data_IF_523046788442
#
_entry.id   IF_523046788442
#
_cell.length_a   1.000
_cell.length_b   1.000
_cell.length_c   1.000
_cell.angle_alpha   90.00
_cell.angle_beta   90.00
_cell.angle_gamma   90.00
#
_symmetry.space_group_name_H-M   'P 1'
#
loop_
_entity.id
_entity.type
_entity.pdbx_description
1 polymer ?
#
# COMPACT_ATOMS: atom_id res chain seq x y z
N UNK A 1 -12.82 11.79 -12.25
CA UNK A 1 -12.93 9.90 -12.83
C UNK A 1 -14.17 9.76 -12.61
N UNK A 2 -14.50 8.91 -13.91
CA UNK A 2 -15.79 8.28 -14.47
C UNK A 2 -16.22 7.52 -12.74
N UNK A 3 -17.22 8.00 -12.43
CA UNK A 3 -18.30 7.61 -11.31
C UNK A 3 -18.34 5.98 -11.62
N UNK A 4 -18.72 5.74 -12.78
CA UNK A 4 -19.00 3.95 -13.45
C UNK A 4 -17.85 3.00 -12.73
N UNK A 5 -16.52 3.78 -12.86
CA UNK A 5 -15.24 2.67 -12.60
C UNK A 5 -14.45 3.07 -10.96
N UNK A 6 -15.14 4.43 -10.41
CA UNK A 6 -14.47 4.40 -9.00
C UNK A 6 -14.72 3.25 -8.18
N UNK A 7 -16.17 2.77 -8.12
CA UNK A 7 -16.26 1.79 -7.68
C UNK A 7 -15.16 -0.03 -7.50
N UNK A 8 -14.86 -0.24 -8.74
CA UNK A 8 -13.92 -1.33 -8.56
C UNK A 8 -12.16 -0.55 -8.34
N UNK A 9 -12.01 0.38 -8.44
CA UNK A 9 -10.34 0.69 -8.43
C UNK A 9 -10.47 1.49 -6.61
N UNK A 10 -11.35 2.35 -6.63
CA UNK A 10 -11.28 3.50 -5.49
C UNK A 10 -11.73 2.49 -3.58
N UNK A 11 -11.86 2.94 -2.86
CA UNK A 11 -12.01 2.73 -1.49
C UNK A 11 -12.96 4.36 -1.57
N UNK A 12 -14.22 4.10 -1.03
CA UNK A 12 -14.87 5.61 -0.62
C UNK A 12 -14.64 6.81 0.12
N UNK A 13 -13.99 6.00 1.59
CA UNK A 13 -13.38 6.80 2.76
C UNK A 13 -12.66 7.39 1.92
N UNK A 14 -11.39 7.25 1.54
CA UNK A 14 -10.37 7.63 0.92
C UNK A 14 -10.47 8.33 0.37
N UNK A 15 -11.75 8.22 -0.67
CA UNK A 15 -11.78 9.05 -2.03
C UNK A 15 -12.87 10.44 -1.14
N UNK A 16 -13.15 10.24 -0.32
CA UNK A 16 -13.68 11.58 0.28
C UNK A 16 -13.32 12.32 0.72
N UNK A 17 -12.03 11.92 1.30
CA UNK A 17 -10.98 12.37 1.92
C UNK A 17 -10.52 13.87 1.36
N UNK A 18 -10.56 13.40 0.09
CA UNK A 18 -10.08 14.11 -1.55
C UNK A 18 -10.90 14.64 -2.64
N UNK A 19 -12.26 15.15 -1.66
CA UNK A 19 -13.12 15.59 -2.49
C UNK A 19 -12.90 17.02 -2.09
N UNK A 20 -13.35 18.06 -3.03
CA UNK A 20 -13.70 19.62 -2.87
C UNK A 20 -13.95 19.80 -1.74
N UNK A 21 -14.89 19.33 -1.54
CA UNK A 21 -15.91 19.99 0.35
C UNK A 21 -14.80 19.55 1.42
N UNK A 22 -13.95 18.27 1.14
CA UNK A 22 -13.11 17.81 2.30
C UNK A 22 -12.21 18.89 2.19
N UNK A 23 -11.06 19.51 1.28
CA UNK A 23 -10.36 20.14 0.75
C UNK A 23 -10.58 21.74 1.38
N UNK A 24 -11.61 21.84 1.13
CA UNK A 24 -12.27 23.51 1.53
C UNK A 24 -12.08 23.49 3.03
N UNK A 25 -12.65 22.11 3.54
CA UNK A 25 -13.21 21.76 5.04
C UNK A 25 -11.28 22.08 6.03
N UNK A 26 -10.37 21.16 5.00
CA UNK A 26 -8.80 21.30 5.95
C UNK A 26 -8.55 22.80 5.72
N UNK A 27 -8.80 23.49 4.75
CA UNK A 27 -8.50 25.14 4.03
C UNK A 27 -9.06 25.71 5.18
N UNK A 28 -10.37 25.72 5.06
CA UNK A 28 -11.07 26.60 6.74
C UNK A 28 -10.20 26.12 8.06
N UNK A 29 -10.08 24.73 8.29
CA UNK A 29 -9.32 24.44 9.61
C UNK A 29 -7.70 25.16 9.70
N UNK A 30 -6.54 25.15 8.55
CA UNK A 30 -5.99 25.57 8.52
C UNK A 30 -5.56 27.41 9.06
N UNK A 31 -6.90 28.04 8.18
CA UNK A 31 -6.97 29.07 8.61
C UNK A 31 -7.15 29.47 10.17
N UNK A 32 -7.94 28.80 10.78
CA UNK A 32 -8.52 28.89 11.66
C UNK A 32 -7.35 28.33 12.69
N UNK A 33 -6.94 27.53 12.53
CA UNK A 33 -5.22 27.39 13.04
C UNK A 33 -4.13 28.34 12.95
N UNK A 34 -4.45 28.80 12.04
CA UNK A 34 -3.33 30.18 11.66
C UNK A 34 -3.91 31.40 12.49
N UNK A 35 -5.29 32.17 12.67
CA UNK A 35 -5.33 32.95 13.24
C UNK A 35 -5.47 32.87 14.88
N UNK A 36 -5.76 31.38 15.27
CA UNK A 36 -5.53 31.14 16.73
C UNK A 36 -4.34 31.21 16.99
N UNK A 37 -3.20 30.60 16.52
CA UNK A 37 -1.43 30.71 16.77
C UNK A 37 -1.64 31.93 16.73
N UNK A 38 -2.06 33.29 15.79
CA UNK A 38 -1.07 34.75 15.44
C UNK A 38 -1.89 35.49 16.89
N UNK A 39 -3.14 34.94 17.22
CA UNK A 39 -3.84 35.29 18.62
C UNK A 39 -2.91 35.30 19.38
N UNK A 40 -2.49 33.79 20.04
CA UNK A 40 -1.59 33.32 21.28
C UNK A 40 -0.31 33.83 21.64
N UNK A 41 0.12 34.63 20.29
CA UNK A 41 1.23 34.79 20.48
C UNK A 41 1.12 36.91 20.05
N UNK A 42 0.03 37.22 20.06
CA UNK A 42 -0.40 38.85 20.24
C UNK A 42 0.16 38.96 18.84
N UNK A 43 0.32 38.67 17.86
CA UNK A 43 -0.36 39.27 16.27
C UNK A 43 -1.32 40.09 15.99
N UNK A 44 -2.47 38.95 16.25
CA UNK A 44 -3.54 39.69 16.16
C UNK A 44 -4.75 39.58 17.25
N UNK A 45 -5.72 40.53 17.15
CA UNK A 45 -6.21 40.70 18.41
C UNK A 45 -7.27 39.08 18.46
N UNK A 46 -7.46 38.41 19.91
CA UNK A 46 -8.17 37.49 20.33
C UNK A 46 -9.66 37.40 19.80
N UNK A 47 -10.34 38.27 19.85
CA UNK A 47 -11.74 38.56 19.40
C UNK A 47 -11.47 38.41 17.96
N UNK A 48 -10.66 38.80 16.77
CA UNK A 48 -10.76 38.38 16.09
C UNK A 48 -10.38 37.12 15.31
N UNK A 49 -9.75 36.23 16.14
CA UNK A 49 -9.32 35.00 15.85
C UNK A 49 -10.33 34.02 16.83
N UNK A 50 -11.27 34.04 17.67
CA UNK A 50 -12.69 34.29 18.04
C UNK A 50 -13.62 34.08 17.19
N UNK A 51 -13.82 35.11 16.44
CA UNK A 51 -14.77 35.64 15.17
C UNK A 51 -14.50 34.49 14.34
N UNK A 52 -13.32 34.21 13.75
CA UNK A 52 -12.75 33.53 12.85
C UNK A 52 -13.59 32.21 13.08
N UNK A 53 -12.83 31.46 14.20
CA UNK A 53 -13.04 29.92 14.44
C UNK A 53 -14.47 30.02 14.54
N UNK A 54 -15.33 30.63 15.06
CA UNK A 54 -16.83 30.05 15.29
C UNK A 54 -17.28 30.41 13.91
N UNK A 55 -17.43 31.53 12.98
CA UNK A 55 -17.37 31.89 11.40
C UNK A 55 -17.13 30.48 11.20
N UNK A 56 -15.97 29.91 11.16
CA UNK A 56 -15.22 28.68 10.46
C UNK A 56 -16.41 27.49 10.71
N UNK A 57 -16.96 27.45 12.13
CA UNK A 57 -17.97 26.24 11.87
C UNK A 57 -18.99 25.54 10.81
N UNK A 58 -19.69 27.22 10.37
CA UNK A 58 -20.68 26.72 9.72
C UNK A 58 -19.94 27.47 7.82
N UNK A 59 -19.09 27.44 7.76
CA UNK A 59 -18.15 28.56 6.66
C UNK A 59 -18.64 27.73 5.79
N UNK A 60 -18.26 26.23 5.70
CA UNK A 60 -19.18 25.24 4.72
C UNK A 60 -20.09 25.43 3.23
N UNK A 61 -20.98 25.35 4.03
CA UNK A 61 -22.12 25.89 3.89
C UNK A 61 -22.58 26.82 2.63
N UNK A 62 -22.01 27.84 3.24
CA UNK A 62 -21.67 29.34 2.42
C UNK A 62 -20.79 29.57 1.33
N UNK A 63 -19.82 28.76 1.14
CA UNK A 63 -18.65 28.98 0.10
C UNK A 63 -19.86 28.23 -1.02
N UNK A 64 -19.80 28.71 -2.28
CA UNK A 64 -19.88 28.81 -4.04
C UNK A 64 -18.87 27.93 -4.49
N UNK A 65 -18.90 26.77 -4.60
CA UNK A 65 -17.85 25.57 -5.16
C UNK A 65 -17.94 25.92 -7.18
N UNK A 66 -19.14 26.64 -7.43
CA UNK A 66 -19.03 26.51 -8.89
C UNK A 66 -17.95 27.85 -8.86
N UNK A 67 -18.62 28.83 -8.49
CA UNK A 67 -17.51 30.13 -8.67
C UNK A 67 -15.96 29.93 -7.70
N UNK A 68 -15.58 28.77 -6.78
CA UNK A 68 -14.50 29.26 -6.83
C UNK A 68 -13.99 27.70 -7.83
N UNK A 69 -14.24 27.05 -8.47
CA UNK A 69 -14.16 26.19 -9.45
C UNK A 69 -13.32 27.30 -11.17
N UNK A 70 -14.11 28.25 -11.50
CA UNK A 70 -14.10 28.76 -12.44
C UNK A 70 -12.88 30.06 -11.95
N UNK A 71 -13.04 30.72 -10.54
CA UNK A 71 -12.16 31.37 -10.14
C UNK A 71 -10.69 30.62 -9.88
N UNK A 72 -10.95 29.48 -9.85
CA UNK A 72 -9.54 28.45 -9.76
C UNK A 72 -8.92 28.46 -11.27
N UNK A 73 -9.44 28.98 -11.84
CA UNK A 73 -8.56 28.57 -13.11
C UNK A 73 -7.94 29.71 -13.68
N UNK A 74 -8.56 31.47 -13.05
CA UNK A 74 -7.93 32.04 -13.31
C UNK A 74 -7.32 32.15 -12.14
N UNK A 75 -6.99 32.22 -11.03
CA UNK A 75 -5.59 32.27 -10.51
C UNK A 75 -4.67 31.43 -10.23
N UNK A 76 -4.60 30.32 -10.96
CA UNK A 76 -3.88 29.38 -10.65
C UNK A 76 -4.13 28.60 -9.73
N UNK A 77 -4.24 28.72 -8.58
CA UNK A 77 -4.78 28.21 -7.35
C UNK A 77 -5.90 28.28 -6.72
N UNK A 78 -6.70 27.37 -5.72
CA UNK A 78 -7.90 27.49 -5.27
C UNK A 78 -7.86 28.93 -3.82
N UNK A 79 -6.34 28.61 -3.32
CA UNK A 79 -6.53 29.53 -2.14
C UNK A 79 -6.85 31.17 -2.33
N UNK A 80 -6.51 31.59 -3.39
CA UNK A 80 -6.44 32.66 -3.63
C UNK A 80 -8.37 33.12 -3.67
N UNK A 81 -8.88 32.80 -4.39
CA UNK A 81 -10.58 32.71 -4.34
C UNK A 81 -10.82 32.09 -3.07
N UNK A 82 -10.82 30.88 -2.65
CA UNK A 82 -11.24 30.74 -1.10
C UNK A 82 -10.81 31.89 -0.09
N UNK A 83 -9.75 32.69 0.34
CA UNK A 83 -10.01 33.28 1.00
C UNK A 83 -10.95 34.32 0.74
N UNK A 84 -10.72 35.03 -0.18
CA UNK A 84 -11.80 35.97 -0.93
C UNK A 84 -13.13 35.23 -0.27
N UNK A 85 -13.86 34.30 -0.15
CA UNK A 85 -14.76 34.28 -0.11
C UNK A 85 -15.34 33.96 1.44
N UNK A 86 -13.83 33.47 2.37
CA UNK A 86 -13.83 33.26 3.48
C UNK A 86 -14.00 34.76 4.15
N UNK A 87 -13.10 35.22 3.92
CA UNK A 87 -12.86 37.07 4.15
C UNK A 87 -14.15 37.73 4.14
N UNK A 88 -15.36 37.22 3.21
CA UNK A 88 -16.24 38.05 2.79
C UNK A 88 -17.81 37.29 3.84
N UNK A 89 -17.71 36.02 4.16
CA UNK A 89 -18.13 35.31 5.20
C UNK A 89 -17.81 35.62 6.50
N UNK A 90 -16.60 36.22 7.08
CA UNK A 90 -16.23 36.48 8.13
C UNK A 90 -16.51 37.57 8.30
N UNK A 91 -16.80 38.45 7.30
CA UNK A 91 -17.50 40.01 7.05
C UNK A 91 -18.68 40.71 7.50
N UNK A 92 -19.30 39.55 6.81
CA UNK A 92 -20.51 39.48 7.00
C UNK A 92 -21.16 39.38 8.66
N UNK A 93 -20.17 38.75 9.40
CA UNK A 93 -20.36 38.84 10.91
C UNK A 93 -19.77 39.69 11.83
N UNK A 94 -18.59 40.25 11.36
CA UNK A 94 -17.37 41.09 11.94
C UNK A 94 -17.03 41.39 11.30
N UNK A 95 -16.93 42.79 10.80
CA UNK A 95 -15.77 43.48 9.66
C UNK A 95 -14.41 43.84 10.02
N UNK A 96 -14.01 43.99 11.64
CA UNK A 96 -12.97 44.35 11.89
C UNK A 96 -12.22 42.87 11.48
N UNK A 97 -12.56 41.75 12.48
CA UNK A 97 -12.40 40.54 12.30
C UNK A 97 -11.71 39.66 10.96
N UNK A 98 -12.68 40.17 10.23
CA UNK A 98 -12.32 39.87 8.10
C UNK A 98 -10.78 40.78 7.91
N UNK A 99 -10.44 41.84 8.55
CA UNK A 99 -8.96 41.94 8.35
C UNK A 99 -8.08 41.40 8.77
N UNK A 100 -8.09 40.46 9.54
CA UNK A 100 -6.87 39.11 9.69
C UNK A 100 -7.15 38.02 9.49
N UNK A 101 -8.01 37.80 8.69
CA UNK A 101 -8.20 36.32 7.85
C UNK A 101 -6.90 36.10 6.79
N UNK A 102 -6.36 34.89 6.91
CA UNK A 102 -5.05 35.04 5.77
C UNK A 102 -3.75 36.06 6.46
N UNK A 103 -3.73 36.29 7.51
CA UNK A 103 -2.70 37.15 8.11
C UNK A 103 -1.66 36.48 7.95
N UNK A 104 -0.21 37.47 6.88
CA UNK A 104 0.99 37.05 6.78
C UNK A 104 0.80 35.71 6.15
N UNK A 105 0.03 34.99 5.83
CA UNK A 105 0.43 33.74 5.27
C UNK A 105 0.32 33.81 3.86
N UNK A 106 0.71 32.86 3.13
CA UNK A 106 0.60 32.82 1.27
C UNK A 106 0.07 31.35 1.00
N UNK A 107 -0.83 31.66 -0.18
CA UNK A 107 -1.55 30.15 -0.94
C UNK A 107 -1.05 28.86 -0.70
N UNK A 108 0.06 28.59 -0.85
CA UNK A 108 1.34 27.72 -0.34
C UNK A 108 0.85 26.96 0.77
N UNK A 109 1.42 28.13 1.83
CA UNK A 109 0.85 27.72 3.47
C UNK A 109 -0.12 27.15 3.48
N UNK A 110 -1.02 27.20 3.04
CA UNK A 110 -2.87 26.73 3.35
C UNK A 110 -3.12 25.34 2.82
N UNK A 111 -2.60 25.73 1.45
CA UNK A 111 -2.67 24.09 0.43
C UNK A 111 -1.98 23.06 0.61
N UNK A 112 -0.56 23.42 1.35
CA UNK A 112 0.80 22.06 1.17
C UNK A 112 -0.42 21.61 3.01
N UNK A 113 -0.64 23.03 4.03
CA UNK A 113 -0.62 21.61 5.15
C UNK A 113 -1.86 21.55 5.29
N UNK A 114 -2.91 21.82 4.59
CA UNK A 114 -4.39 20.89 4.21
C UNK A 114 -4.15 19.90 3.71
N UNK A 115 -3.15 19.38 2.51
CA UNK A 115 -2.61 18.32 1.93
C UNK A 115 -2.26 17.45 2.93
N UNK A 116 -0.93 18.04 3.87
CA UNK A 116 -0.90 17.05 5.49
C UNK A 116 -1.65 16.50 5.54
N UNK A 117 -2.61 17.72 6.56
CA UNK A 117 -3.85 17.12 7.23
C UNK A 117 -4.59 16.44 6.21
N UNK A 118 -5.24 16.19 4.90
CA UNK A 118 -5.37 15.06 3.98
C UNK A 118 -4.92 13.41 3.97
N UNK A 119 -3.26 13.99 3.86
CA UNK A 119 -2.00 12.70 3.90
C UNK A 119 -2.53 12.17 5.64
N UNK A 120 -2.42 12.72 6.57
CA UNK A 120 -2.33 12.06 8.02
C UNK A 120 -3.75 11.70 7.84
N UNK A 121 -4.93 11.77 7.42
CA UNK A 121 -6.57 11.05 8.10
C UNK A 121 -6.52 10.08 6.67
N UNK A 122 -5.64 9.86 5.05
CA UNK A 122 -5.94 9.04 4.42
C UNK A 122 -4.36 7.87 5.01
N UNK A 123 -3.27 8.24 5.67
CA UNK A 123 -2.47 7.28 6.38
C UNK A 123 -2.61 6.72 7.54
N UNK A 124 -3.67 7.49 8.27
CA UNK A 124 -4.62 6.84 9.15
C UNK A 124 -5.27 5.23 8.52
N UNK A 125 -5.98 5.55 7.56
CA UNK A 125 -7.12 4.52 6.74
C UNK A 125 -6.17 3.65 6.11
N UNK A 126 -5.00 4.06 5.70
CA UNK A 126 -4.54 2.96 4.79
C UNK A 126 -3.72 1.60 6.02
N UNK A 127 -3.17 2.59 6.84
CA UNK A 127 -2.59 1.67 8.20
C UNK A 127 -3.46 0.92 8.91
N UNK A 128 -4.97 1.17 8.93
CA UNK A 128 -5.73 0.17 9.39
C UNK A 128 -6.06 -0.94 8.36
N UNK A 129 -5.90 -0.47 6.98
CA UNK A 129 -6.88 -1.69 6.28
C UNK A 129 -5.11 -2.64 6.40
N UNK A 130 -4.34 -1.71 6.23
CA UNK A 130 -3.13 -2.80 6.49
C UNK A 130 -2.80 -3.75 7.36
N UNK A 131 -3.04 -3.29 8.84
CA UNK A 131 -3.04 -4.04 9.89
C UNK A 131 -4.20 -5.34 9.50
N UNK A 132 -5.27 -4.59 9.14
CA UNK A 132 -6.66 -6.08 9.02
C UNK A 132 -6.23 -7.04 8.18
N UNK A 133 -5.10 -6.79 6.82
CA UNK A 133 -4.60 -7.11 5.80
C UNK A 133 -3.33 -8.21 6.48
N UNK A 134 -2.77 -7.69 7.36
CA UNK A 134 -1.95 -8.28 8.13
C UNK A 134 -2.49 -8.94 9.18
N UNK A 135 -3.33 -8.94 10.01
CA UNK A 135 -3.67 -10.13 10.91
C UNK A 135 -4.73 -11.11 10.18
N UNK A 136 -5.14 -10.73 9.10
CA UNK A 136 -5.62 -12.25 7.99
C UNK A 136 -4.88 -12.89 7.71
N UNK A 137 -3.62 -12.48 7.36
CA UNK A 137 -2.60 -12.82 6.28
C UNK A 137 -2.17 -14.04 7.48
N UNK A 138 -1.90 -14.05 8.77
CA UNK A 138 -1.39 -14.11 9.76
C UNK A 138 -2.19 -15.55 9.97
N UNK A 139 -3.38 -15.28 10.50
CA UNK A 139 -4.48 -15.83 10.55
C UNK A 139 -4.50 -17.22 9.75
N UNK A 140 -4.66 -16.81 8.26
CA UNK A 140 -4.91 -17.84 7.12
C UNK A 140 -3.15 -18.47 6.74
N UNK A 141 -2.11 -17.90 7.37
CA UNK A 141 -0.69 -19.03 7.41
C UNK A 141 -0.86 -19.83 8.42
N UNK A 142 -1.55 -19.62 9.74
CA UNK A 142 -1.51 -20.24 10.94
C UNK A 142 -2.11 -21.76 10.27
N UNK A 143 -3.65 -21.52 9.57
CA UNK A 143 -4.60 -22.33 9.39
C UNK A 143 -4.28 -23.26 8.28
N UNK A 144 -3.41 -22.80 7.21
CA UNK A 144 -2.94 -23.02 6.24
C UNK A 144 -1.52 -23.92 6.58
N UNK A 145 -1.26 -24.05 7.34
CA UNK A 145 0.54 -23.84 7.47
C UNK A 145 1.11 -25.41 7.22
N UNK A 146 0.31 -26.76 6.99
CA UNK A 146 0.54 -28.01 6.70
C UNK A 146 -0.21 -28.22 5.48
N UNK A 147 -1.09 -27.04 4.79
CA UNK A 147 -1.34 -27.26 3.13
C UNK A 147 -0.24 -27.38 2.04
N UNK A 148 0.36 -28.32 1.90
CA UNK A 148 1.30 -28.56 0.59
C UNK A 148 0.75 -28.44 -0.24
N UNK A 149 2.10 -27.55 -1.05
CA UNK A 149 1.64 -27.00 -2.66
C UNK A 149 2.71 -27.12 -3.63
N UNK A 150 2.96 -27.01 -4.81
CA UNK A 150 4.10 -26.78 -5.64
C UNK A 150 4.64 -25.17 -5.06
N UNK A 151 5.93 -25.35 -4.91
CA UNK A 151 6.14 -23.89 -5.42
C UNK A 151 7.12 -23.23 -6.87
N UNK A 152 6.75 -22.82 -7.73
CA UNK A 152 7.11 -22.01 -8.73
C UNK A 152 8.25 -21.42 -8.82
N UNK A 153 9.20 -21.44 -9.61
CA UNK A 153 10.34 -20.64 -9.90
C UNK A 153 10.25 -20.48 -11.66
N UNK A 154 10.41 -18.80 -12.00
CA UNK A 154 10.10 -19.46 -13.39
C UNK A 154 9.41 -19.41 -13.83
N UNK A 155 7.78 -19.34 -13.06
CA UNK A 155 6.85 -20.06 -13.64
C UNK A 155 6.55 -21.40 -13.82
N UNK A 156 7.50 -22.40 -13.35
CA UNK A 156 8.26 -23.85 -13.53
C UNK A 156 8.30 -24.02 -12.11
N UNK A 157 7.62 -25.41 -11.68
CA UNK A 157 7.29 -26.25 -10.93
C UNK A 157 8.76 -26.64 -10.42
N UNK A 158 8.58 -26.55 -8.94
CA UNK A 158 10.19 -26.79 -8.31
C UNK A 158 10.10 -27.47 -7.22
N UNK A 159 10.21 -27.00 -5.78
CA UNK A 159 9.98 -28.14 -4.69
C UNK A 159 8.32 -27.54 -3.88
N UNK A 160 8.35 -28.73 -3.26
CA UNK A 160 7.01 -28.54 -1.92
C UNK A 160 7.01 -26.86 -1.13
N UNK A 161 6.09 -26.78 -1.26
CA UNK A 161 5.96 -25.39 -0.16
C UNK A 161 4.82 -26.26 0.45
N UNK A 162 4.41 -25.32 1.64
CA UNK A 162 3.29 -24.81 2.21
C UNK A 162 2.32 -23.78 1.82
N UNK A 163 1.22 -23.39 1.36
CA UNK A 163 0.16 -22.43 1.06
C UNK A 163 0.46 -21.24 2.92
N UNK A 164 0.20 -22.00 4.02
CA UNK A 164 0.67 -21.15 5.22
C UNK A 164 2.33 -20.51 4.81
N UNK A 165 3.29 -21.13 3.97
CA UNK A 165 4.70 -20.15 4.13
C UNK A 165 4.35 -19.36 3.28
N UNK A 166 3.75 -19.11 2.06
CA UNK A 166 3.45 -18.55 0.77
C UNK A 166 2.75 -17.26 1.78
N UNK A 167 1.63 -17.08 2.79
CA UNK A 167 0.95 -16.30 3.04
C UNK A 167 1.53 -16.07 4.63
N UNK A 168 2.50 -16.60 5.03
CA UNK A 168 3.42 -15.94 6.13
C UNK A 168 4.57 -14.94 5.31
N UNK A 169 4.59 -14.91 4.66
CA UNK A 169 5.23 -14.45 3.67
C UNK A 169 4.81 -12.67 3.54
N UNK A 170 3.58 -13.10 3.06
CA UNK A 170 2.71 -11.80 2.37
C UNK A 170 2.30 -11.27 3.67
N UNK A 171 2.02 -11.62 4.86
CA UNK A 171 2.13 -11.39 6.10
C UNK A 171 3.33 -10.24 6.14
N UNK A 172 4.82 -11.21 6.66
CA UNK A 172 5.95 -10.25 6.90
C UNK A 172 5.88 -9.17 6.05
N UNK A 173 5.54 -8.91 4.79
CA UNK A 173 5.47 -7.80 3.70
C UNK A 173 4.52 -7.00 4.55
N UNK A 174 3.73 -7.04 5.09
CA UNK A 174 2.35 -6.00 5.35
C UNK A 174 2.87 -5.44 6.36
N UNK A 175 3.80 -6.60 7.31
CA UNK A 175 4.32 -5.61 8.51
C UNK A 175 5.55 -4.64 8.60
N UNK A 176 6.04 -4.82 7.11
CA UNK A 176 7.43 -3.94 6.89
C UNK A 176 6.62 -2.71 6.36
N UNK A 177 5.36 -2.48 5.66
CA UNK A 177 4.92 -1.85 5.10
C UNK A 177 4.08 -1.16 6.31
N UNK A 178 3.33 -1.43 7.30
CA UNK A 178 2.96 -0.90 8.75
C UNK A 178 4.07 -0.15 9.52
N UNK A 179 5.85 -0.76 9.28
CA UNK A 179 6.39 -0.02 10.06
C UNK A 179 7.32 0.68 9.28
N UNK A 180 6.95 1.05 7.75
CA UNK A 180 7.44 1.99 6.93
C UNK A 180 6.63 3.54 7.46
N UNK A 181 5.48 2.83 7.26
CA UNK A 181 4.11 4.03 7.64
C UNK A 181 4.54 4.50 9.33
N UNK A 182 4.31 3.60 9.85
CA UNK A 182 4.46 4.09 11.50
C UNK A 182 6.12 5.13 11.53
N UNK A 183 7.33 4.78 10.80
CA UNK A 183 8.36 5.65 10.54
C UNK A 183 8.50 6.97 10.06
N UNK A 184 7.50 6.72 8.60
CA UNK A 184 7.56 8.13 8.03
C UNK A 184 6.74 9.28 9.06
N UNK A 185 5.72 9.27 10.11
CA UNK A 185 4.62 9.85 10.15
C UNK A 185 5.29 11.09 10.92
N UNK A 186 6.21 11.06 11.97
CA UNK A 186 6.36 12.07 12.45
C UNK A 186 7.66 13.13 11.28
N UNK A 187 8.67 12.84 10.24
CA UNK A 187 9.31 13.14 9.36
C UNK A 187 7.90 14.24 8.21
N UNK A 188 6.80 13.26 8.01
CA UNK A 188 5.97 14.13 6.66
C UNK A 188 5.40 14.71 7.11
N UNK A 189 4.43 14.69 8.32
CA UNK A 189 3.24 15.47 8.94
C UNK A 189 3.28 16.33 9.80
N UNK A 190 3.77 17.39 8.65
CA UNK A 190 4.62 18.57 9.19
C UNK A 190 3.75 19.58 8.60
N UNK A 191 4.17 20.80 9.57
CA UNK A 191 3.21 21.99 8.98
C UNK A 191 3.67 23.09 8.16
N UNK A 192 3.31 23.45 7.36
CA UNK A 192 3.77 24.58 6.24
C UNK A 192 3.04 26.37 6.23
N UNK A 193 3.84 26.43 6.91
CA UNK A 193 4.15 28.82 7.21
C UNK A 193 5.35 28.84 6.96
N UNK A 194 5.35 30.09 6.00
CA UNK A 194 6.57 30.44 5.74
C UNK A 194 6.03 31.92 5.02
N UNK A 195 5.12 32.00 4.59
CA UNK A 195 4.75 33.41 4.14
C UNK A 195 5.00 33.57 2.86
N UNK A 196 5.29 34.84 2.08
CA UNK A 196 5.59 34.94 0.70
C UNK A 196 6.88 34.29 -0.37
N UNK A 197 7.81 34.19 0.78
CA UNK A 197 9.18 33.45 -0.06
C UNK A 197 9.74 32.98 1.40
N UNK A 198 8.74 32.12 2.50
CA UNK A 198 9.91 31.63 3.70
C UNK A 198 10.31 32.52 4.59
N UNK A 199 10.51 33.91 4.51
CA UNK A 199 11.09 34.19 5.33
C UNK A 199 9.88 34.94 6.56
N UNK A 200 8.75 34.54 6.50
CA UNK A 200 7.66 35.66 7.51
C UNK A 200 7.69 36.58 7.98
N UNK A 201 8.50 37.01 6.63
CA UNK A 201 8.59 38.78 7.19
C UNK A 201 7.96 39.88 7.45
N UNK A 202 6.28 39.52 7.31
CA UNK A 202 4.86 40.47 7.46
C UNK A 202 5.01 39.49 8.86
N UNK A 203 5.48 38.91 9.85
CA UNK A 203 5.08 38.39 10.79
C UNK A 203 6.47 38.93 11.92
N UNK A 204 7.76 39.17 11.37
CA UNK A 204 8.91 40.13 11.84
C UNK A 204 9.43 38.71 12.96
N UNK A 205 9.67 39.75 14.50
CA UNK A 205 9.72 38.30 15.42
C UNK A 205 9.18 37.24 15.82
N UNK A 206 8.06 37.47 15.75
CA UNK A 206 7.02 36.79 15.92
C UNK A 206 6.85 35.74 14.85
N UNK A 207 7.36 35.18 14.06
CA UNK A 207 7.30 34.30 13.12
C UNK A 207 7.36 32.93 13.41
N UNK A 208 8.74 32.25 14.04
CA UNK A 208 9.23 30.81 14.80
C UNK A 208 7.65 30.74 16.00
N UNK A 209 7.61 31.91 16.89
CA UNK A 209 6.58 31.71 17.60
C UNK A 209 5.36 31.17 17.00
N UNK A 210 4.45 32.20 16.37
CA UNK A 210 3.33 31.79 15.34
C UNK A 210 3.53 30.54 14.63
N UNK A 211 4.77 30.02 14.05
CA UNK A 211 4.74 28.93 13.66
C UNK A 211 4.74 27.33 14.76
N UNK A 212 5.51 27.50 15.59
CA UNK A 212 4.93 26.65 16.86
C UNK A 212 3.83 26.22 16.91
N UNK A 213 2.77 27.63 17.52
CA UNK A 213 1.57 27.58 17.79
C UNK A 213 0.51 26.98 16.45
N UNK A 214 0.97 27.11 15.35
CA UNK A 214 0.38 26.58 14.28
C UNK A 214 0.31 25.10 14.54
N UNK A 215 1.67 24.78 14.11
CA UNK A 215 1.86 23.25 14.04
C UNK A 215 1.08 22.40 15.06
N UNK A 216 1.32 22.99 16.37
CA UNK A 216 1.06 22.49 17.76
C UNK A 216 -0.97 22.39 17.83
N UNK A 217 -1.18 23.73 17.48
CA UNK A 217 -3.35 23.84 16.97
C UNK A 217 -3.33 22.60 15.53
N UNK A 218 -2.96 22.16 14.76
CA UNK A 218 -3.07 21.08 14.04
C UNK A 218 -2.55 19.51 14.67
N UNK A 219 -1.95 19.25 15.61
CA UNK A 219 -1.20 18.55 16.04
C UNK A 219 0.04 17.60 14.85
N UNK A 220 0.70 18.93 14.41
CA UNK A 220 1.60 18.56 13.32
C UNK A 220 3.17 19.01 13.87
N UNK A 221 4.11 18.34 13.06
CA UNK A 221 5.20 18.20 13.36
C UNK A 221 5.90 19.57 13.25
N UNK A 222 6.74 20.45 14.00
CA UNK A 222 7.07 21.77 13.94
C UNK A 222 8.04 21.63 12.80
N UNK A 223 7.95 22.32 11.69
CA UNK A 223 9.31 22.39 10.41
C UNK A 223 10.41 23.51 11.12
N UNK A 224 11.57 22.74 11.09
CA UNK A 224 12.97 23.60 11.30
C UNK A 224 13.11 24.87 10.50
N UNK A 225 12.80 24.68 9.56
CA UNK A 225 12.48 25.57 8.29
C UNK A 225 11.41 25.40 7.31
N UNK A 226 10.78 26.59 6.75
CA UNK A 226 9.89 26.66 5.41
C UNK A 226 10.15 25.53 4.69
N UNK A 227 9.65 24.43 3.71
CA UNK A 227 9.71 23.74 2.89
C UNK A 227 9.01 23.74 1.73
N UNK A 228 8.65 24.92 1.02
CA UNK A 228 7.90 25.68 -0.18
C UNK A 228 8.57 24.26 -1.11
N UNK A 229 9.78 24.79 -1.17
CA UNK A 229 10.66 24.24 -2.43
C UNK A 229 11.21 22.76 -1.98
N UNK A 230 11.36 22.16 -0.67
CA UNK A 230 11.67 20.96 -0.40
C UNK A 230 10.53 19.86 -0.71
N UNK A 231 10.50 19.20 -1.62
CA UNK A 231 8.83 18.23 -1.48
C UNK A 231 9.75 16.73 -0.83
N UNK A 232 10.37 16.68 -0.43
CA UNK A 232 10.68 15.34 -0.19
C UNK A 232 9.91 14.14 1.00
N UNK A 233 9.33 15.37 1.82
CA UNK A 233 8.00 14.97 2.53
C UNK A 233 6.65 14.34 1.86
N UNK A 234 6.14 14.66 0.48
CA UNK A 234 5.58 14.47 -0.21
C UNK A 234 5.77 12.81 -1.04
N UNK A 235 7.10 13.64 -1.47
CA UNK A 235 7.59 11.98 -2.15
C UNK A 235 7.69 11.21 -1.09
N UNK A 236 8.67 11.01 0.09
CA UNK A 236 8.60 10.14 1.01
C UNK A 236 6.77 9.21 1.20
N UNK A 237 5.97 10.12 1.34
CA UNK A 237 4.40 9.45 1.08
C UNK A 237 3.98 8.63 0.62
N UNK A 238 4.38 9.62 -1.15
CA UNK A 238 3.77 8.61 -2.12
C UNK A 238 5.12 8.02 -2.35
N UNK A 239 6.01 7.36 -1.77
CA UNK A 239 6.80 6.34 -2.03
C UNK A 239 6.82 4.82 -1.27
N UNK A 240 6.33 5.31 0.04
CA UNK A 240 5.78 4.23 1.07
C UNK A 240 4.36 4.00 0.04
N UNK A 241 3.26 4.60 0.13
CA UNK A 241 2.13 3.81 -0.98
C UNK A 241 2.54 3.44 -2.28
N UNK A 242 3.38 3.78 -2.95
CA UNK A 242 4.06 2.99 -3.84
C UNK A 242 4.58 1.27 -3.53
N UNK A 243 5.50 1.46 -2.22
CA UNK A 243 6.07 0.06 -2.42
C UNK A 243 4.70 -0.80 -1.63
N UNK A 244 3.60 -0.26 -0.79
CA UNK A 244 2.33 -1.01 -0.18
C UNK A 244 1.77 -1.55 -1.74
N UNK A 245 1.34 -1.05 -2.83
CA UNK A 245 0.92 -1.47 -4.13
C UNK A 245 1.43 -2.44 -4.99
N UNK A 246 2.82 -2.19 -4.63
CA UNK A 246 3.96 -3.17 -4.96
C UNK A 246 3.78 -4.49 -4.93
N UNK A 247 3.50 -4.61 -3.60
CA UNK A 247 3.73 -5.95 -2.69
C UNK A 247 2.15 -6.52 -3.00
N UNK A 248 1.16 -5.86 -2.75
CA UNK A 248 -0.42 -6.28 -3.02
C UNK A 248 -0.42 -6.71 -4.24
N UNK A 249 0.38 -5.96 -5.25
CA UNK A 249 0.37 -6.16 -6.97
C UNK A 249 1.11 -7.91 -7.24
N UNK A 250 2.13 -8.23 -6.19
CA UNK A 250 2.83 -9.36 -5.85
C UNK A 250 2.05 -10.33 -5.90
N UNK A 251 1.08 -10.02 -4.71
CA UNK A 251 -0.01 -10.80 -3.95
C UNK A 251 -1.02 -11.23 -4.93
N UNK A 252 -1.88 -9.68 -5.87
CA UNK A 252 -2.54 -10.16 -6.82
C UNK A 252 -2.02 -11.21 -7.86
N UNK A 253 -0.79 -10.91 -8.28
CA UNK A 253 -0.16 -11.99 -9.56
C UNK A 253 0.14 -12.91 -9.08
N UNK A 254 0.11 -13.54 -7.56
CA UNK A 254 -0.09 -15.16 -7.32
C UNK A 254 -0.98 -15.96 -7.40
N UNK A 255 -1.97 -14.77 -6.63
CA UNK A 255 -3.73 -15.57 -7.01
C UNK A 255 -3.77 -15.85 -8.29
N UNK A 256 -4.00 -14.39 -8.73
CA UNK A 256 -4.35 -14.29 -10.32
C UNK A 256 -3.83 -16.20 -11.38
N UNK A 257 -2.65 -16.61 -10.77
CA UNK A 257 -1.89 -17.45 -11.79
C UNK A 257 -2.28 -18.87 -10.78
N UNK A 258 -3.00 -18.93 -9.60
CA UNK A 258 -3.38 -19.77 -9.26
C UNK A 258 -4.75 -20.09 -9.19
N UNK A 259 -5.83 -19.16 -9.69
CA UNK A 259 -6.71 -19.48 -10.48
C UNK A 259 -7.08 -19.63 -12.03
N UNK A 260 -5.79 -19.64 -12.93
CA UNK A 260 -5.45 -20.02 -14.04
C UNK A 260 -6.67 -21.67 -13.89
N UNK A 261 -7.16 -21.76 -15.03
CA UNK A 261 -7.83 -23.56 -15.35
C UNK A 261 -7.18 -24.49 -15.21
N UNK A 262 -5.59 -24.39 -15.78
CA UNK A 262 -5.17 -25.13 -15.61
C UNK A 262 -4.33 -25.59 -14.02
N UNK A 263 -4.22 -25.11 -13.32
CA UNK A 263 -3.86 -24.47 -11.89
C UNK A 263 -4.76 -24.93 -10.74
N UNK A 264 -5.39 -24.11 -10.85
CA UNK A 264 -7.11 -24.36 -10.09
C UNK A 264 -6.35 -24.49 -8.72
N UNK A 265 -5.74 -23.90 -7.84
CA UNK A 265 -4.96 -24.21 -6.53
C UNK A 265 -5.80 -23.27 -5.22
N UNK A 266 -6.40 -22.45 -5.88
CA UNK A 266 -7.03 -20.96 -4.90
C UNK A 266 -7.59 -19.99 -6.13
N UNK A 267 -9.23 -19.91 -5.62
CA UNK A 267 -10.04 -18.63 -6.02
C UNK A 267 -10.52 -17.52 -5.00
N UNK A 268 -10.62 -16.51 -5.91
CA UNK A 268 -11.17 -15.47 -5.49
C UNK A 268 -12.69 -15.58 -4.43
N UNK A 269 -13.30 -14.90 -3.35
CA UNK A 269 -14.23 -15.43 -2.93
C UNK A 269 -15.58 -14.96 -3.86
N UNK A 270 -16.65 -16.20 -3.78
CA UNK A 270 -17.74 -16.06 -4.35
C UNK A 270 -18.60 -15.25 -4.00
N UNK A 271 -19.11 -14.16 -4.47
CA UNK A 271 -20.23 -13.63 -4.14
C UNK A 271 -21.28 -13.12 -5.71
N UNK A 272 -22.94 -12.84 -5.18
CA UNK A 272 -23.93 -12.44 -6.37
C UNK A 272 -23.45 -11.55 -7.20
N UNK A 273 -22.88 -11.76 -8.29
CA UNK A 273 -22.45 -10.51 -9.60
C UNK A 273 -20.77 -10.47 -9.50
N UNK A 274 -20.09 -10.96 -8.85
CA UNK A 274 -18.75 -11.32 -8.57
C UNK A 274 -17.89 -11.81 -9.79
N UNK A 275 -17.44 -11.66 -10.88
CA UNK A 275 -16.46 -12.49 -11.37
C UNK A 275 -17.44 -13.57 -12.39
N UNK A 276 -18.54 -13.39 -12.71
CA UNK A 276 -18.91 -13.98 -13.65
C UNK A 276 -18.96 -13.45 -15.00
N UNK A 277 -19.07 -14.59 -16.01
CA UNK A 277 -18.81 -14.27 -17.28
C UNK A 277 -20.13 -13.82 -18.22
N UNK A 278 -20.46 -12.89 -19.32
CA UNK A 278 -21.83 -12.79 -19.87
C UNK A 278 -21.93 -13.87 -20.74
N UNK A 279 -21.05 -14.96 -20.80
CA UNK A 279 -21.31 -15.75 -22.01
C UNK A 279 -20.95 -17.25 -21.48
N UNK A 280 -20.24 -17.46 -20.28
CA UNK A 280 -20.02 -18.69 -19.81
C UNK A 280 -19.82 -19.07 -18.34
N UNK A 281 -21.14 -19.43 -18.40
CA UNK A 281 -21.68 -19.78 -16.81
C UNK A 281 -20.68 -19.94 -15.57
N UNK A 282 -19.76 -20.83 -16.05
CA UNK A 282 -18.82 -21.67 -15.10
C UNK A 282 -17.05 -21.20 -14.86
N UNK A 283 -17.37 -19.63 -15.72
CA UNK A 283 -16.24 -19.06 -15.80
C UNK A 283 -15.73 -18.15 -14.64
N UNK A 284 -14.62 -18.36 -13.68
CA UNK A 284 -15.00 -17.75 -12.73
C UNK A 284 -13.67 -16.39 -13.05
N UNK A 285 -14.01 -15.12 -13.06
CA UNK A 285 -12.68 -14.34 -13.49
C UNK A 285 -12.06 -13.49 -11.98
N UNK A 286 -10.51 -13.45 -11.94
CA UNK A 286 -10.13 -12.94 -10.98
C UNK A 286 -10.13 -11.37 -11.08
N UNK A 287 -11.15 -10.70 -10.59
CA UNK A 287 -11.45 -9.69 -10.45
C UNK A 287 -11.15 -8.37 -9.51
N UNK A 288 -10.79 -8.80 -8.57
CA UNK A 288 -9.85 -8.26 -7.46
C UNK A 288 -8.69 -8.81 -7.59
N UNK A 289 -7.89 -9.33 -8.42
CA UNK A 289 -6.88 -9.82 -9.14
C UNK A 289 -6.36 -8.30 -10.08
N UNK A 290 -7.58 -8.06 -10.98
CA UNK A 290 -7.18 -7.56 -12.11
C UNK A 290 -7.74 -5.69 -11.79
N UNK A 291 -8.57 -5.54 -10.70
CA UNK A 291 -8.27 -4.36 -10.13
C UNK A 291 -7.04 -3.79 -9.56
N UNK A 292 -6.04 -5.08 -8.50
CA UNK A 292 -5.15 -4.35 -7.88
C UNK A 292 -3.99 -4.66 -8.86
N UNK A 293 -4.02 -5.07 -9.89
CA UNK A 293 -2.70 -5.40 -10.86
C UNK A 293 -2.82 -3.80 -11.61
N UNK A 294 -4.37 -3.63 -12.20
CA UNK A 294 -4.06 -1.99 -12.99
C UNK A 294 -3.56 -0.76 -12.08
N UNK A 295 -3.89 -1.05 -10.46
CA UNK A 295 -3.50 0.23 -9.70
C UNK A 295 -2.02 -0.41 -9.54
N UNK A 296 -1.22 -1.36 -9.69
CA UNK A 296 0.63 -1.68 -9.72
C UNK A 296 0.86 -1.11 -11.15
N UNK A 297 -0.13 -1.23 -11.70
CA UNK A 297 0.52 -0.57 -13.57
C UNK A 297 0.59 1.32 -13.23
N UNK A 298 -0.87 1.17 -12.97
CA UNK A 298 -0.67 2.95 -12.85
C UNK A 298 -0.16 3.78 -11.95
N UNK A 299 0.25 3.10 -10.71
CA UNK A 299 0.96 3.93 -9.81
C UNK A 299 2.68 4.24 -10.07
N UNK A 300 3.29 3.38 -10.85
CA UNK A 300 4.95 3.88 -10.97
C UNK A 300 4.77 5.11 -11.94
N UNK A 301 3.57 5.36 -12.39
CA UNK A 301 3.15 6.13 -13.68
C UNK A 301 3.60 7.88 -13.16
N UNK A 302 2.90 7.38 -11.56
CA UNK A 302 1.99 8.77 -11.12
C UNK A 302 3.41 8.91 -9.86
N UNK A 303 4.35 7.92 -9.94
CA UNK A 303 5.65 8.14 -8.96
C UNK A 303 6.25 8.62 -9.82
N UNK A 304 6.50 8.52 -10.95
CA UNK A 304 7.77 9.38 -12.02
C UNK A 304 7.21 11.01 -11.83
N UNK A 305 5.78 10.90 -11.69
CA UNK A 305 5.65 12.51 -11.72
C UNK A 305 5.59 13.09 -10.72
N UNK A 306 5.86 12.24 -9.20
CA UNK A 306 6.31 13.02 -8.17
C UNK A 306 7.71 13.20 -7.88
N UNK A 307 8.23 12.54 -8.51
CA UNK A 307 9.65 12.00 -8.56
C UNK A 307 10.26 13.84 -9.00
N UNK A 308 10.07 13.96 -10.73
CA UNK A 308 10.55 14.98 -10.87
C UNK A 308 9.76 16.23 -10.51
N UNK A 309 8.85 16.51 -10.03
CA UNK A 309 8.22 17.43 -8.95
C UNK A 309 9.09 18.08 -7.53
N UNK A 310 9.98 16.86 -7.19
CA UNK A 310 11.34 17.41 -6.04
C UNK A 310 12.18 18.26 -6.75
N UNK A 311 12.18 18.90 -8.65
CA UNK A 311 13.35 19.83 -8.57
C UNK A 311 12.11 21.12 -8.98
N UNK A 312 12.25 22.00 -8.00
CA UNK A 312 11.31 22.72 -7.66
C UNK A 312 12.35 24.30 -8.08
N UNK A 313 11.79 25.42 -8.60
CA UNK A 313 12.24 26.78 -8.92
C UNK A 313 12.47 27.44 -7.57
N UNK A 314 13.96 27.93 -7.39
CA UNK A 314 13.23 29.28 -6.12
C UNK A 314 12.93 28.77 -4.92
N UNK A 315 11.74 29.70 -4.89
CA UNK A 315 11.43 29.60 -3.09
C UNK A 315 9.66 29.14 -4.11
N UNK A 316 9.30 29.21 -4.75
CA UNK A 316 8.04 28.20 -5.39
C UNK A 316 8.13 27.77 -7.02
N UNK A 317 7.66 26.43 -6.76
CA UNK A 317 7.81 26.04 -7.89
C UNK A 317 6.92 26.69 -9.44
N UNK A 318 6.89 26.90 -10.58
CA UNK A 318 6.34 26.97 -11.44
C UNK A 318 5.86 25.68 -12.42
N UNK A 319 4.64 25.07 -11.74
CA UNK A 319 3.91 23.58 -12.18
C UNK A 319 4.40 22.28 -11.62
N UNK A 320 5.40 22.48 -10.99
CA UNK A 320 6.09 20.80 -10.57
C UNK A 320 5.28 21.09 -9.31
N UNK A 321 4.76 22.02 -8.43
CA UNK A 321 4.20 21.93 -7.21
C UNK A 321 2.33 21.54 -7.53
N UNK A 322 2.23 22.11 -8.55
CA UNK A 322 0.92 21.77 -9.42
C UNK A 322 0.13 20.33 -9.68
N UNK A 323 1.47 19.82 -10.26
CA UNK A 323 1.25 18.17 -10.42
C UNK A 323 1.37 17.56 -9.70
N UNK A 324 1.68 17.59 -8.01
CA UNK A 324 1.95 16.96 -7.07
C UNK A 324 -0.13 17.05 -6.67
N UNK A 325 -1.12 18.07 -7.09
CA UNK A 325 -2.36 18.03 -6.46
C UNK A 325 -3.05 17.02 -6.78
N UNK A 326 -2.20 16.72 -8.65
CA UNK A 326 -3.49 15.26 -9.26
C UNK A 326 -3.10 14.00 -8.63
N UNK A 327 -1.42 13.57 -8.47
CA UNK A 327 -0.83 12.71 -8.26
C UNK A 327 -0.91 12.20 -6.86
N UNK A 328 -1.12 12.92 -5.78
CA UNK A 328 -0.82 12.91 -4.71
C UNK A 328 -2.37 12.46 -4.17
N UNK A 329 -3.46 12.58 -4.79
CA UNK A 329 -4.91 11.80 -4.28
C UNK A 329 -5.07 10.69 -5.27
N UNK A 330 -4.64 10.64 -6.02
CA UNK A 330 -5.00 9.10 -6.85
C UNK A 330 -4.09 8.27 -5.86
N UNK A 331 -2.60 8.28 -5.84
CA UNK A 331 -1.66 7.40 -5.36
C UNK A 331 -2.31 6.60 -3.75
N UNK A 332 -2.81 7.27 -3.45
CA UNK A 332 -3.86 7.22 -1.96
C UNK A 332 -5.19 6.28 -2.44
N UNK A 333 -5.95 6.75 -3.50
CA UNK A 333 -7.37 6.10 -3.69
C UNK A 333 -6.64 4.88 -4.47
N UNK A 334 -5.54 5.19 -4.91
CA UNK A 334 -5.58 3.24 -5.92
C UNK A 334 -4.99 2.64 -4.67
N UNK A 335 -3.92 3.20 -3.99
CA UNK A 335 -3.58 2.13 -2.42
C UNK A 335 -4.64 1.76 -1.95
N UNK A 336 -5.16 2.13 -1.26
CA UNK A 336 -6.30 1.80 -0.30
C UNK A 336 -7.46 0.92 -1.34
N UNK A 337 -8.16 1.45 -2.78
CA UNK A 337 -8.58 0.04 -3.28
C UNK A 337 -7.58 -1.27 -3.35
N UNK A 338 -6.11 -1.30 -3.47
CA UNK A 338 -5.52 -2.12 -3.88
C UNK A 338 -5.79 -2.70 -2.16
N UNK A 339 -5.83 -2.57 -1.34
CA UNK A 339 -5.69 -3.24 0.32
C UNK A 339 -6.82 -3.51 0.24
N UNK A 340 -7.97 -2.56 -0.11
CA UNK A 340 -9.60 -3.22 -0.25
C UNK A 340 -10.08 -4.70 -0.36
N UNK A 341 -9.52 -4.87 -1.90
CA UNK A 341 -9.63 -5.89 -2.85
C UNK A 341 -8.58 -7.34 -2.17
N UNK A 342 -7.63 -6.88 -1.44
CA UNK A 342 -6.47 -7.70 -1.37
C UNK A 342 -6.82 -8.10 0.14
N UNK A 343 -7.25 -7.67 1.09
CA UNK A 343 -8.48 -7.84 2.30
C UNK A 343 -9.46 -8.83 2.10
N UNK A 344 -10.35 -8.39 0.97
CA UNK A 344 -11.61 -9.46 0.62
C UNK A 344 -11.37 -10.67 -0.07
N UNK A 345 -10.15 -10.96 -0.79
CA UNK A 345 -9.76 -12.03 -1.04
C UNK A 345 -8.48 -13.04 -0.08
N UNK A 346 -8.13 -12.05 0.91
CA UNK A 346 -7.37 -13.02 2.50
C UNK A 346 -8.61 -13.22 3.18
N UNK A 347 -9.46 -12.42 3.14
CA UNK A 347 -10.83 -12.66 3.97
C UNK A 347 -11.57 -14.23 3.55
N UNK A 348 -11.46 -14.16 2.55
CA UNK A 348 -12.95 -15.36 1.65
C UNK A 348 -12.02 -16.37 0.28
N UNK A 349 -10.99 -15.94 0.32
CA UNK A 349 -10.31 -17.13 -0.79
C UNK A 349 -10.89 -18.70 -0.61
N UNK A 350 -11.22 -19.10 -1.37
CA UNK A 350 -11.67 -20.59 -1.37
C UNK A 350 -10.32 -21.84 -2.07
N UNK A 351 -9.17 -22.67 -1.08
CA UNK A 351 -8.52 -23.51 -1.40
C UNK A 351 -8.94 -24.87 -2.26
N UNK A 352 -8.27 -25.30 -2.88
CA UNK A 352 -8.44 -26.70 -3.85
C UNK A 352 -7.57 -27.58 -3.60
N UNK A 353 -7.34 -28.00 -2.60
CA UNK A 353 -6.55 -29.23 -1.61
C UNK A 353 -6.52 -30.53 -2.59
N UNK A 354 -7.36 -30.49 -3.22
CA UNK A 354 -7.33 -31.79 -4.22
C UNK A 354 -6.13 -31.36 -5.68
N UNK A 355 -6.87 -30.45 -6.23
CA UNK A 355 -5.56 -29.55 -6.98
C UNK A 355 -4.29 -29.44 -7.00
N UNK A 356 -3.87 -28.64 -5.72
CA UNK A 356 -2.66 -28.65 -5.14
C UNK A 356 -1.81 -29.98 -5.02
N UNK A 357 -3.05 -30.66 -4.71
CA UNK A 357 -1.90 -32.70 -4.70
C UNK A 357 -1.89 -33.21 -6.32
N UNK A 358 -2.86 -32.91 -7.05
CA UNK A 358 -2.57 -33.29 -7.98
C UNK A 358 -1.66 -32.62 -9.35
N UNK A 359 -1.36 -31.31 -8.51
CA UNK A 359 -0.20 -30.68 -9.58
C UNK A 359 1.05 -31.01 -8.83
N UNK A 360 1.33 -31.45 -7.61
CA UNK A 360 2.51 -32.07 -6.71
C UNK A 360 2.48 -32.57 -7.69
N UNK A 361 2.11 -33.86 -8.23
CA UNK A 361 2.10 -35.16 -8.93
C UNK A 361 2.29 -34.99 -10.87
N UNK A 362 1.72 -33.75 -11.42
CA UNK A 362 1.93 -33.51 -12.80
C UNK A 362 3.42 -34.11 -13.37
N UNK A 363 4.38 -34.04 -12.38
CA UNK A 363 5.40 -34.02 -12.91
C UNK A 363 6.20 -35.46 -12.78
N UNK A 364 5.23 -36.56 -12.46
CA UNK A 364 5.43 -37.45 -12.22
C UNK A 364 6.69 -38.07 -11.24
N UNK A 365 6.42 -37.03 -10.36
CA UNK A 365 7.11 -37.03 -9.70
C UNK A 365 9.12 -36.34 -9.48
N UNK A 366 9.28 -35.79 -10.88
CA UNK A 366 10.58 -35.16 -11.20
C UNK A 366 10.56 -33.78 -10.00
N UNK A 367 10.14 -33.13 -9.13
CA UNK A 367 10.02 -32.27 -8.45
C UNK A 367 10.86 -32.68 -6.84
N UNK A 368 10.80 -34.22 -7.22
CA UNK A 368 11.31 -34.86 -5.77
C UNK A 368 13.23 -35.29 -6.43
N UNK A 369 13.49 -34.89 -7.26
CA UNK A 369 15.18 -35.22 -7.68
C UNK A 369 16.15 -34.98 -7.17
N UNK A 370 15.71 -33.60 -6.51
CA UNK A 370 16.71 -32.98 -5.65
C UNK A 370 16.94 -33.94 -4.23
N UNK A 371 15.33 -33.82 -3.58
CA UNK A 371 15.40 -34.68 -2.72
C UNK A 371 16.15 -35.96 -2.51
N UNK A 372 15.84 -36.57 -3.81
CA UNK A 372 16.77 -38.20 -4.06
C UNK A 372 18.36 -37.62 -4.04
N UNK A 373 18.44 -36.65 -5.01
CA UNK A 373 19.72 -36.58 -5.13
C UNK A 373 20.89 -35.99 -3.54
N UNK A 374 19.91 -35.62 -3.13
CA UNK A 374 20.62 -34.91 -1.30
C UNK A 374 20.42 -36.17 -0.55
N UNK A 375 19.90 -37.05 -0.74
CA UNK A 375 19.77 -38.79 -0.22
C UNK A 375 21.01 -39.18 -0.24
N UNK A 376 20.91 -39.60 -1.74
CA UNK A 376 22.28 -40.16 -1.99
C UNK A 376 23.63 -39.37 -1.87
N UNK A 377 23.71 -37.96 -1.95
CA UNK A 377 24.83 -37.71 -1.94
C UNK A 377 25.82 -38.13 -0.34
N UNK A 378 25.35 -38.17 0.59
CA UNK A 378 26.24 -38.61 1.73
C UNK A 378 26.89 -40.21 1.48
N UNK A 379 26.29 -40.87 0.46
CA UNK A 379 26.51 -42.36 0.48
C UNK A 379 27.55 -42.33 -0.63
N UNK A 380 27.31 -42.30 -1.92
CA UNK A 380 27.74 -41.57 -3.41
C UNK A 380 28.88 -40.76 -3.97
N UNK A 381 29.00 -39.73 -2.60
CA UNK A 381 29.39 -38.35 -2.90
C UNK A 381 28.46 -37.56 -3.97
N UNK A 382 28.50 -35.98 -3.73
CA UNK A 382 27.40 -34.99 -4.55
C UNK A 382 27.18 -35.35 -5.99
N UNK A 383 28.24 -35.38 -6.64
CA UNK A 383 28.73 -35.40 -8.19
C UNK A 383 27.99 -36.84 -9.33
N UNK A 384 28.22 -37.95 -8.42
CA UNK A 384 27.94 -39.20 -8.77
C UNK A 384 26.14 -39.04 -8.67
N UNK A 385 25.67 -38.78 -7.57
CA UNK A 385 24.66 -38.89 -7.24
C UNK A 385 23.89 -37.92 -7.92
N UNK A 386 24.17 -36.08 -8.21
CA UNK A 386 23.86 -35.70 -9.47
C UNK A 386 23.81 -36.23 -10.87
N UNK A 387 24.68 -36.65 -11.15
CA UNK A 387 24.98 -37.50 -12.45
C UNK A 387 23.68 -38.61 -12.67
N UNK A 388 23.92 -39.68 -11.83
CA UNK A 388 22.84 -40.52 -11.74
C UNK A 388 21.68 -40.17 -11.56
N UNK A 389 20.84 -39.07 -11.00
CA UNK A 389 19.78 -38.80 -10.48
C UNK A 389 19.38 -37.89 -12.02
N UNK A 390 20.47 -37.41 -12.87
CA UNK A 390 20.00 -36.64 -14.10
C UNK A 390 19.74 -37.45 -15.07
N UNK A 391 20.13 -38.89 -14.82
CA UNK A 391 20.11 -40.10 -15.64
C UNK A 391 18.37 -40.54 -15.72
N UNK A 392 18.67 -40.86 -14.22
CA UNK A 392 17.21 -41.36 -13.50
C UNK A 392 16.08 -40.54 -14.77
N UNK A 393 16.18 -38.78 -14.58
CA UNK A 393 15.12 -37.97 -14.98
C UNK A 393 14.93 -38.38 -16.46
N UNK A 394 15.84 -38.19 -16.99
CA UNK A 394 16.08 -38.26 -18.68
C UNK A 394 14.99 -39.56 -18.99
N UNK A 395 15.46 -40.88 -18.34
CA UNK A 395 14.87 -42.03 -18.00
C UNK A 395 13.54 -41.76 -17.98
N UNK A 396 12.77 -41.49 -17.08
CA UNK A 396 11.82 -41.37 -16.54
C UNK A 396 11.09 -40.27 -17.39
N UNK A 397 11.32 -39.11 -17.63
CA UNK A 397 10.77 -38.79 -18.79
C UNK A 397 10.56 -38.99 -20.16
N UNK A 398 11.93 -39.95 -21.02
CA UNK A 398 11.68 -40.69 -22.03
C UNK A 398 10.56 -41.77 -21.85
N UNK A 399 10.78 -42.45 -20.94
CA UNK A 399 9.32 -43.79 -21.15
C UNK A 399 8.14 -42.87 -19.83
N UNK A 400 8.01 -42.18 -19.88
CA UNK A 400 6.78 -41.42 -19.25
C UNK A 400 6.48 -42.57 -18.15
N UNK A 401 7.55 -42.78 -17.27
CA UNK A 401 7.36 -43.79 -15.87
C UNK A 401 7.76 -42.24 -14.61
N UNK A 402 6.97 -42.93 -13.51
CA UNK A 402 6.89 -42.17 -12.61
C UNK A 402 8.65 -42.11 -11.90
N UNK A 403 9.48 -40.66 -11.57
CA UNK A 403 10.53 -40.95 -11.24
C UNK A 403 10.92 -42.23 -9.95
N UNK A 404 9.72 -42.31 -9.07
CA UNK A 404 10.41 -43.20 -8.17
C UNK A 404 10.55 -44.53 -8.45
N UNK A 405 10.00 -45.54 -9.63
CA UNK A 405 10.00 -46.45 -10.07
C UNK A 405 11.06 -46.49 -10.73
N UNK A 406 11.61 -45.13 -11.65
CA UNK A 406 13.09 -45.71 -12.12
C UNK A 406 14.00 -45.23 -10.83
N UNK A 407 13.92 -44.81 -10.37
CA UNK A 407 14.90 -44.23 -9.61
C UNK A 407 15.21 -46.01 -7.73
N UNK A 408 14.00 -46.46 -7.97
CA UNK A 408 14.14 -48.15 -7.41
C UNK A 408 14.69 -48.92 -8.04
N UNK A 409 15.02 -48.61 -9.10
CA UNK A 409 15.50 -50.01 -10.03
C UNK A 409 16.84 -49.68 -10.05
N UNK A 410 17.70 -48.80 -9.63
CA UNK A 410 18.71 -48.70 -9.97
C UNK A 410 19.55 -48.99 -8.58
N UNK A 411 21.10 -49.86 -9.31
CA UNK A 411 21.65 -50.73 -8.35
C UNK A 411 22.35 -49.85 -6.94
N UNK A 412 22.95 -48.62 -7.44
CA UNK A 412 23.34 -47.43 -6.38
C UNK A 412 22.45 -47.34 -5.37
N UNK A 413 20.82 -46.94 -5.95
CA UNK A 413 20.02 -47.26 -4.89
C UNK A 413 19.66 -48.04 -3.83
N UNK A 414 19.36 -49.57 -4.98
CA UNK A 414 18.63 -50.98 -4.05
C UNK A 414 19.68 -51.29 -2.82
N UNK A 415 21.14 -50.82 -3.14
CA UNK A 415 22.14 -50.57 -1.69
C UNK A 415 22.47 -50.43 -1.10
N UNK A 416 21.64 -49.44 -1.13
CA UNK A 416 21.60 -47.96 -0.28
C UNK A 416 20.66 -47.88 0.96
N UNK A 417 19.51 -48.05 0.28
CA UNK A 417 17.98 -47.88 0.91
C UNK A 417 16.65 -48.81 0.63
N UNK A 418 16.17 -49.04 1.83
CA UNK A 418 14.95 -49.87 1.45
C UNK A 418 14.04 -49.48 0.65
N UNK A 419 12.97 -50.06 0.39
CA UNK A 419 11.86 -49.65 -0.81
C UNK A 419 11.06 -48.61 0.53
N UNK A 420 10.51 -48.40 1.72
CA UNK A 420 9.85 -47.73 2.36
C UNK A 420 10.80 -46.41 2.83
N UNK A 421 11.98 -46.63 2.80
CA UNK A 421 12.87 -45.23 2.67
C UNK A 421 12.64 -44.16 1.42
N UNK A 422 13.16 -45.14 0.31
CA UNK A 422 12.97 -44.65 -1.28
C UNK A 422 11.52 -43.62 -1.30
N UNK A 423 10.37 -44.56 -0.80
CA UNK A 423 8.93 -44.14 -0.08
C UNK A 423 9.17 -42.51 0.57
N UNK A 424 9.72 -42.85 1.47
CA UNK A 424 9.60 -41.83 2.60
C UNK A 424 10.36 -40.49 1.84
N UNK A 425 11.66 -40.76 1.12
CA UNK A 425 11.95 -39.63 0.26
C UNK A 425 10.67 -38.67 -0.90
N UNK A 426 10.23 -39.64 -1.83
CA UNK A 426 8.83 -39.21 -2.26
C UNK A 426 8.22 -38.44 -1.93
N UNK A 427 7.82 -38.24 -0.64
CA UNK A 427 6.83 -37.55 0.00
C UNK A 427 7.14 -36.27 0.23
N UNK A 428 6.10 -35.14 -0.50
CA UNK A 428 6.46 -34.02 -0.71
C UNK A 428 6.03 -33.45 0.48
N UNK A 429 5.91 -33.68 1.77
CA UNK A 429 5.59 -32.85 3.21
C UNK A 429 7.23 -33.61 3.99
N UNK A 430 7.97 -34.02 4.00
CA UNK A 430 9.45 -34.66 4.13
C UNK A 430 10.46 -33.86 3.85
N UNK A 431 10.07 -32.70 2.23
CA UNK A 431 10.85 -32.05 1.66
C UNK A 431 10.64 -30.42 1.94
N UNK A 432 10.20 -30.00 3.00
CA UNK A 432 9.39 -29.09 3.24
C UNK A 432 10.91 -27.71 3.56
N UNK A 433 11.76 -28.60 4.11
CA UNK A 433 12.96 -27.81 5.20
C UNK A 433 12.00 -27.00 6.34
N UNK A 434 12.82 -25.82 6.35
CA UNK A 434 12.45 -25.44 7.59
C UNK A 434 11.65 -24.27 7.67
N UNK A 435 10.01 -24.47 6.86
CA UNK A 435 9.12 -23.70 6.60
C UNK A 435 8.92 -23.64 7.62
N UNK A 436 7.97 -24.65 8.34
CA UNK A 436 7.33 -24.25 9.80
C UNK A 436 8.14 -23.56 10.52
N UNK A 437 9.74 -23.27 11.01
CA UNK A 437 9.82 -22.71 11.67
C UNK A 437 9.73 -21.05 11.54
N UNK A 438 9.69 -21.05 9.86
CA UNK A 438 9.76 -19.26 9.11
C UNK A 438 8.39 -18.95 9.58
N UNK A 439 7.29 -19.75 9.03
CA UNK A 439 6.11 -19.72 9.98
C UNK A 439 5.71 -19.29 11.34
N UNK A 440 6.23 -20.29 12.20
CA UNK A 440 6.67 -19.69 13.97
C UNK A 440 7.08 -18.10 14.05
N UNK A 441 8.64 -17.91 13.19
CA UNK A 441 8.99 -16.69 13.14
C UNK A 441 7.81 -15.59 13.11
N UNK A 442 7.56 -15.44 12.06
CA UNK A 442 6.64 -14.57 11.64
C UNK A 442 5.29 -14.20 12.62
N UNK A 443 4.91 -15.50 13.16
CA UNK A 443 3.84 -15.25 14.25
C UNK A 443 4.28 -15.12 15.04
N UNK A 444 5.52 -15.07 16.14
CA UNK A 444 5.69 -14.60 17.07
C UNK A 444 6.40 -13.08 16.77
N UNK A 445 6.68 -13.05 15.96
CA UNK A 445 7.23 -10.91 15.48
C UNK A 445 5.41 -10.55 15.56
N UNK A 446 4.61 -10.83 15.37
CA UNK A 446 3.22 -10.26 14.91
C UNK A 446 2.94 -10.08 17.03
N UNK A 447 3.32 -10.89 17.57
CA UNK A 447 3.11 -11.20 19.44
C UNK A 447 3.95 -10.16 19.86
N UNK A 448 5.10 -9.40 19.04
CA UNK A 448 6.03 -8.47 20.12
C UNK A 448 7.49 -9.87 20.81
N UNK A 449 7.19 -10.47 20.51
CA UNK A 449 7.89 -11.84 21.05
C UNK A 449 9.47 -11.87 20.22
N UNK A 450 9.72 -10.65 19.40
CA UNK A 450 11.05 -10.86 18.92
C UNK A 450 12.21 -10.26 19.39
N UNK A 451 13.32 -11.36 19.05
CA UNK A 451 14.89 -11.13 19.73
C UNK A 451 15.31 -9.96 19.93
#
# INVERSE_FOLDING_TARGET
MSQLYASLFYQKDVTDIFSDSSLVTYMIQVEVALAQAQAQVGVIPQNAANTIAQVAEHALDKFDFSALAVATGLAGNIAIPFVKQLTAIVKDIDEDASRYVHWGATSQDILDTACILQCRDALNMVEGQLQQCYATALQQAKQYRHQVMIGRTWLQQALPITLGHKLARWASAFKRDLDRIQAMKSRVLTAQLGGAVGSLASLQDQGSLVVSAFAKQLNLTVPTSTWHGERDRIVEIASVLGMIVGNTGKMARDWSLMMQTEIAELFEPTAKGRGGSSTMPHKRNPVAAASVLAATNRVPALMSSIYQSMVQEHERSLGAWHAEWLAVPEIFQLCAGALTRTGEVLQGFEVNAEHMQQNLECTNGLIMAEAVMMALAPKIGRLNAHHLVEAACKTAVAQNQHLFDVVSELDEVKGQFSQEEIRNIFKPENYLGNIQQQIDAVLKEAQGESK
#
